data_IF_260945617226
#
_entry.id   IF_260945617226
#
_cell.length_a   1.000
_cell.length_b   1.000
_cell.length_c   1.000
_cell.angle_alpha   90.00
_cell.angle_beta   90.00
_cell.angle_gamma   90.00
#
_symmetry.space_group_name_H-M   'P 1'
#
loop_
_entity.id
_entity.type
_entity.pdbx_description
1 polymer ?
2 non-polymer ?
3 non-polymer ?
4 non-polymer ?
5 water ?
#
# COMPACT_ATOMS: atom_id res chain seq x y z
N UNK A 13 12.76 -11.54 12.88
CA UNK A 13 12.63 -11.91 11.43
C UNK A 13 11.57 -12.99 11.30
N UNK A 14 11.16 -13.29 10.06
CA UNK A 14 10.05 -14.19 9.81
C UNK A 14 8.72 -13.61 10.28
N UNK A 15 7.73 -14.47 10.48
CA UNK A 15 6.40 -13.99 10.84
C UNK A 15 6.28 -13.89 12.35
N UNK A 16 5.74 -12.76 12.80
CA UNK A 16 5.42 -12.52 14.19
C UNK A 16 3.93 -12.27 14.33
N UNK A 17 3.23 -13.14 15.04
CA UNK A 17 1.80 -12.98 15.27
C UNK A 17 1.60 -12.02 16.42
N UNK A 18 0.71 -11.06 16.22
CA UNK A 18 0.43 -10.07 17.23
C UNK A 18 -1.07 -9.83 17.17
N UNK A 19 -1.77 -10.30 18.21
CA UNK A 19 -3.20 -10.53 18.11
C UNK A 19 -3.56 -11.26 16.83
N UNK A 20 -4.48 -10.64 16.07
CA UNK A 20 -4.99 -11.25 14.85
C UNK A 20 -4.23 -10.76 13.62
N UNK A 21 -3.11 -10.06 13.82
CA UNK A 21 -2.31 -9.53 12.73
C UNK A 21 -0.96 -10.25 12.69
N UNK A 22 -0.25 -10.08 11.56
CA UNK A 22 1.06 -10.70 11.37
C UNK A 22 2.02 -9.61 10.89
N UNK A 23 3.21 -9.57 11.46
CA UNK A 23 4.24 -8.60 11.11
C UNK A 23 5.49 -9.35 10.68
N UNK A 24 6.16 -8.89 9.64
CA UNK A 24 7.33 -9.57 9.10
C UNK A 24 8.38 -8.54 8.72
N UNK A 25 9.57 -8.61 9.32
CA UNK A 25 10.64 -7.70 8.93
C UNK A 25 11.13 -8.00 7.51
N UNK A 26 11.28 -6.96 6.69
CA UNK A 26 11.75 -7.15 5.32
C UNK A 26 13.15 -6.59 5.10
N UNK A 27 13.51 -5.59 5.89
CA UNK A 27 14.78 -4.90 5.79
C UNK A 27 15.07 -4.30 7.16
N UNK A 28 16.29 -3.77 7.45
CA UNK A 28 16.56 -3.24 8.78
C UNK A 28 15.53 -2.25 9.34
N UNK A 29 14.91 -1.47 8.45
CA UNK A 29 13.99 -0.41 8.85
C UNK A 29 12.62 -0.59 8.21
N UNK A 30 12.29 -1.80 7.72
CA UNK A 30 11.03 -2.00 7.00
C UNK A 30 10.35 -3.28 7.47
N UNK A 31 9.05 -3.18 7.82
CA UNK A 31 8.26 -4.34 8.19
C UNK A 31 6.99 -4.34 7.37
N UNK A 32 6.49 -5.53 7.07
CA UNK A 32 5.18 -5.73 6.46
C UNK A 32 4.15 -5.99 7.55
N UNK A 33 3.02 -5.31 7.48
CA UNK A 33 1.87 -5.62 8.33
C UNK A 33 0.84 -6.39 7.52
N UNK A 34 0.17 -7.37 8.14
CA UNK A 34 -0.84 -8.16 7.46
C UNK A 34 -2.06 -8.31 8.36
N UNK A 35 -3.23 -8.04 7.77
CA UNK A 35 -4.50 -8.15 8.49
C UNK A 35 -5.48 -8.90 7.60
N UNK A 36 -6.58 -9.38 8.23
CA UNK A 36 -7.49 -10.31 7.54
C UNK A 36 -8.94 -9.86 7.65
N UNK A 37 -9.69 -10.08 6.57
CA UNK A 37 -11.15 -9.88 6.60
C UNK A 37 -11.84 -10.99 5.82
N UNK A 38 -12.92 -11.54 6.39
CA UNK A 38 -13.74 -12.50 5.66
C UNK A 38 -14.49 -11.83 4.52
N UNK A 39 -14.35 -12.43 3.33
CA UNK A 39 -15.15 -12.06 2.17
C UNK A 39 -15.70 -13.33 1.51
N UNK A 40 -17.04 -13.52 1.49
CA UNK A 40 -17.65 -14.66 0.83
C UNK A 40 -17.12 -14.94 -0.58
N UNK A 41 -16.68 -16.18 -0.83
CA UNK A 41 -16.15 -16.53 -2.14
C UNK A 41 -14.64 -16.33 -2.22
N UNK A 42 -14.06 -15.70 -1.19
CA UNK A 42 -12.62 -15.50 -1.18
C UNK A 42 -11.99 -16.01 0.12
N UNK A 43 -12.83 -16.22 1.14
CA UNK A 43 -12.32 -16.67 2.44
C UNK A 43 -11.85 -15.50 3.29
N UNK A 44 -10.93 -15.80 4.20
CA UNK A 44 -10.34 -14.77 5.03
C UNK A 44 -9.15 -14.17 4.28
N UNK A 45 -9.33 -12.95 3.76
CA UNK A 45 -8.38 -12.37 2.80
C UNK A 45 -7.33 -11.57 3.54
N UNK A 46 -6.07 -11.91 3.30
CA UNK A 46 -4.94 -11.15 3.80
C UNK A 46 -4.77 -9.86 3.00
N UNK A 47 -4.44 -8.77 3.70
CA UNK A 47 -3.98 -7.55 3.05
C UNK A 47 -2.70 -7.07 3.73
N UNK A 48 -1.69 -6.75 2.93
CA UNK A 48 -0.41 -6.29 3.43
C UNK A 48 -0.23 -4.79 3.20
N UNK A 49 0.43 -4.17 4.19
CA UNK A 49 1.00 -2.84 4.02
C UNK A 49 2.40 -2.81 4.62
N UNK A 50 2.94 -1.61 4.80
CA UNK A 50 4.32 -1.45 5.24
C UNK A 50 4.42 -0.47 6.39
N UNK A 51 5.49 -0.66 7.18
CA UNK A 51 5.91 0.21 8.26
C UNK A 51 7.39 0.51 8.03
N UNK A 52 7.75 1.78 8.02
CA UNK A 52 9.12 2.16 7.74
C UNK A 52 9.64 3.06 8.85
N UNK A 53 10.79 2.71 9.43
CA UNK A 53 11.41 3.66 10.35
C UNK A 53 12.37 4.56 9.57
N UNK A 54 12.20 5.88 9.71
CA UNK A 54 13.11 6.84 9.12
C UNK A 54 13.69 7.69 10.24
N UNK A 55 14.87 7.25 10.74
CA UNK A 55 15.46 7.96 11.87
C UNK A 55 14.62 7.84 13.14
N UNK A 56 14.18 8.97 13.69
CA UNK A 56 13.38 8.96 14.89
C UNK A 56 11.87 9.00 14.66
N UNK A 57 11.41 8.61 13.47
CA UNK A 57 9.96 8.55 13.27
C UNK A 57 9.64 7.31 12.45
N UNK A 58 8.34 7.01 12.44
CA UNK A 58 7.77 5.89 11.69
C UNK A 58 6.80 6.41 10.65
N UNK A 59 6.79 5.73 9.50
CA UNK A 59 5.90 6.05 8.39
C UNK A 59 5.12 4.80 8.04
N UNK A 60 3.82 4.91 7.77
CA UNK A 60 2.95 3.78 7.47
C UNK A 60 2.43 3.87 6.05
N UNK A 61 2.46 2.74 5.33
CA UNK A 61 1.80 2.62 4.04
C UNK A 61 0.66 1.62 4.22
N UNK A 62 -0.57 2.13 4.01
CA UNK A 62 -1.85 1.43 4.07
C UNK A 62 -2.32 1.20 5.50
N UNK A 63 -3.61 1.31 5.70
CA UNK A 63 -4.17 0.88 6.98
C UNK A 63 -4.37 -0.64 6.92
N UNK A 64 -4.85 -1.19 8.02
CA UNK A 64 -5.47 -2.52 7.99
C UNK A 64 -6.91 -2.40 7.51
N UNK A 65 -7.63 -3.53 7.42
CA UNK A 65 -9.00 -3.50 6.95
C UNK A 65 -9.90 -2.66 7.86
N UNK A 66 -9.67 -2.67 9.19
CA UNK A 66 -10.60 -2.04 10.12
C UNK A 66 -9.86 -1.08 11.04
N UNK A 67 -10.64 -0.22 11.72
CA UNK A 67 -10.10 0.66 12.74
C UNK A 67 -9.45 -0.12 13.87
N UNK A 68 -10.13 -1.18 14.34
CA UNK A 68 -9.54 -1.93 15.45
C UNK A 68 -8.20 -2.58 15.06
N UNK A 69 -8.12 -3.11 13.83
CA UNK A 69 -6.89 -3.74 13.39
C UNK A 69 -5.82 -2.67 13.22
N UNK A 70 -6.21 -1.47 12.76
CA UNK A 70 -5.23 -0.41 12.57
C UNK A 70 -4.67 0.08 13.91
N UNK A 71 -5.53 0.19 14.92
CA UNK A 71 -5.04 0.50 16.25
C UNK A 71 -4.07 -0.58 16.73
N UNK A 72 -4.27 -1.85 16.36
CA UNK A 72 -3.30 -2.87 16.72
C UNK A 72 -1.97 -2.67 15.99
N UNK A 73 -1.99 -2.22 14.75
CA UNK A 73 -0.73 -1.87 14.11
C UNK A 73 0.00 -0.81 14.94
N UNK A 74 -0.73 0.22 15.40
CA UNK A 74 -0.08 1.26 16.18
C UNK A 74 0.43 0.71 17.51
N UNK A 75 -0.27 -0.26 18.09
CA UNK A 75 0.20 -0.87 19.33
C UNK A 75 1.47 -1.66 19.08
N UNK A 76 1.54 -2.40 17.98
CA UNK A 76 2.76 -3.13 17.61
C UNK A 76 3.91 -2.15 17.45
N UNK A 77 3.72 -1.02 16.75
CA UNK A 77 4.76 -0.03 16.55
C UNK A 77 5.22 0.48 17.92
N UNK A 78 4.30 0.77 18.85
CA UNK A 78 4.66 1.25 20.17
C UNK A 78 5.57 0.25 20.88
N UNK A 79 5.21 -1.02 20.82
CA UNK A 79 5.93 -2.09 21.52
C UNK A 79 7.30 -2.34 20.89
N UNK A 80 7.35 -2.42 19.56
CA UNK A 80 8.52 -2.91 18.84
C UNK A 80 9.46 -1.82 18.40
N UNK A 81 8.94 -0.60 18.20
CA UNK A 81 9.77 0.49 17.69
C UNK A 81 9.81 1.63 18.70
N UNK A 82 8.64 2.03 19.24
CA UNK A 82 8.54 3.05 20.27
C UNK A 82 9.06 4.39 19.78
N UNK A 83 8.61 4.79 18.59
CA UNK A 83 8.85 6.11 18.06
C UNK A 83 7.54 6.63 17.49
N UNK A 84 7.34 7.96 17.39
CA UNK A 84 6.10 8.49 16.84
C UNK A 84 5.88 8.18 15.37
N UNK A 85 4.60 7.96 15.03
CA UNK A 85 4.21 7.76 13.64
C UNK A 85 3.93 9.13 13.04
N UNK A 86 4.81 9.55 12.14
CA UNK A 86 4.78 10.90 11.58
C UNK A 86 3.68 11.05 10.54
N UNK A 87 3.42 9.99 9.75
CA UNK A 87 2.41 10.10 8.71
C UNK A 87 2.08 8.71 8.22
N UNK A 88 0.97 8.65 7.49
CA UNK A 88 0.55 7.45 6.79
C UNK A 88 0.11 7.86 5.39
N UNK A 89 0.41 7.02 4.40
CA UNK A 89 -0.12 7.19 3.05
C UNK A 89 -0.85 5.92 2.67
N UNK A 90 -1.99 6.07 2.03
CA UNK A 90 -2.81 4.93 1.62
C UNK A 90 -2.93 4.90 0.11
N UNK A 91 -3.03 3.70 -0.47
CA UNK A 91 -2.73 3.54 -1.89
C UNK A 91 -3.93 3.45 -2.82
N UNK A 92 -5.15 3.27 -2.30
CA UNK A 92 -6.38 3.53 -3.06
C UNK A 92 -7.57 3.44 -2.11
N UNK A 93 -8.75 3.80 -2.60
CA UNK A 93 -9.95 3.90 -1.77
C UNK A 93 -10.76 2.60 -1.75
N UNK A 94 -10.11 1.51 -1.34
CA UNK A 94 -10.80 0.27 -0.97
C UNK A 94 -10.49 -0.03 0.48
N UNK A 95 -11.33 -0.87 1.11
CA UNK A 95 -11.29 -1.06 2.55
C UNK A 95 -9.98 -1.62 3.05
N UNK A 96 -9.35 -2.50 2.26
CA UNK A 96 -8.10 -3.08 2.73
C UNK A 96 -6.99 -2.04 2.91
N UNK A 97 -7.06 -0.93 2.18
CA UNK A 97 -6.02 0.08 2.22
C UNK A 97 -6.40 1.30 3.07
N UNK A 98 -7.71 1.57 3.18
CA UNK A 98 -8.19 2.81 3.79
C UNK A 98 -9.20 2.58 4.90
N UNK A 99 -9.52 1.32 5.21
CA UNK A 99 -10.56 1.00 6.17
C UNK A 99 -10.28 1.49 7.58
N UNK A 100 -9.01 1.72 7.92
CA UNK A 100 -8.66 2.11 9.28
C UNK A 100 -8.30 3.59 9.45
N UNK A 101 -8.73 4.45 8.51
CA UNK A 101 -8.37 5.86 8.55
C UNK A 101 -8.77 6.52 9.88
N UNK A 102 -9.96 6.20 10.41
CA UNK A 102 -10.37 6.79 11.69
C UNK A 102 -9.39 6.48 12.83
N UNK A 103 -8.81 5.28 12.87
CA UNK A 103 -7.85 4.93 13.90
C UNK A 103 -6.60 5.81 13.77
N UNK A 104 -6.15 6.09 12.54
CA UNK A 104 -5.01 6.96 12.39
C UNK A 104 -5.32 8.38 12.87
N UNK A 105 -6.51 8.86 12.52
CA UNK A 105 -6.90 10.21 12.95
C UNK A 105 -7.05 10.30 14.46
N UNK A 106 -7.61 9.25 15.07
CA UNK A 106 -7.71 9.22 16.54
C UNK A 106 -6.35 9.27 17.21
N UNK A 107 -5.33 8.71 16.55
CA UNK A 107 -3.99 8.69 17.10
C UNK A 107 -3.23 9.98 16.78
N UNK A 108 -3.82 10.90 16.02
CA UNK A 108 -3.15 12.16 15.72
C UNK A 108 -2.12 12.05 14.58
N UNK A 109 -2.26 11.06 13.71
CA UNK A 109 -1.33 10.85 12.61
C UNK A 109 -1.78 11.59 11.36
N UNK A 110 -0.89 12.34 10.73
CA UNK A 110 -1.18 12.99 9.45
C UNK A 110 -1.34 11.98 8.33
N UNK A 111 -2.43 12.10 7.57
CA UNK A 111 -2.75 11.10 6.56
C UNK A 111 -2.82 11.70 5.16
N UNK A 112 -2.39 10.90 4.19
CA UNK A 112 -2.20 11.29 2.81
C UNK A 112 -2.78 10.23 1.88
N UNK A 113 -3.37 10.68 0.78
CA UNK A 113 -3.84 9.80 -0.27
C UNK A 113 -3.82 10.59 -1.56
N UNK A 114 -3.84 9.85 -2.68
CA UNK A 114 -4.12 10.49 -3.97
C UNK A 114 -5.37 11.36 -3.82
N UNK A 115 -5.33 12.58 -4.40
CA UNK A 115 -6.52 13.44 -4.44
C UNK A 115 -7.75 12.64 -4.91
N UNK A 116 -7.57 11.83 -5.95
CA UNK A 116 -8.69 11.06 -6.47
C UNK A 116 -9.21 10.04 -5.45
N UNK A 117 -8.31 9.42 -4.64
CA UNK A 117 -8.76 8.52 -3.58
C UNK A 117 -9.61 9.26 -2.57
N UNK A 118 -9.17 10.49 -2.21
CA UNK A 118 -9.98 11.26 -1.28
C UNK A 118 -11.33 11.63 -1.86
N UNK A 119 -11.38 11.95 -3.18
CA UNK A 119 -12.65 12.27 -3.82
C UNK A 119 -13.57 11.05 -3.79
N UNK A 120 -13.01 9.86 -4.01
CA UNK A 120 -13.80 8.63 -4.09
C UNK A 120 -14.13 8.05 -2.72
N UNK A 121 -13.46 8.49 -1.68
CA UNK A 121 -13.56 7.77 -0.41
C UNK A 121 -14.99 7.70 0.09
N UNK A 122 -15.78 8.80 0.14
CA UNK A 122 -17.14 8.70 0.68
C UNK A 122 -18.02 7.69 -0.04
N UNK A 123 -17.97 7.66 -1.38
CA UNK A 123 -18.80 6.74 -2.16
C UNK A 123 -18.32 5.31 -2.00
N UNK A 124 -17.05 5.12 -1.67
CA UNK A 124 -16.54 3.77 -1.42
C UNK A 124 -16.75 3.33 0.03
N UNK A 125 -17.32 4.19 0.86
CA UNK A 125 -17.54 3.82 2.26
C UNK A 125 -16.32 4.06 3.15
N UNK A 126 -15.37 4.87 2.67
CA UNK A 126 -14.14 5.19 3.38
C UNK A 126 -14.22 6.60 3.96
N UNK A 127 -13.40 6.85 4.97
CA UNK A 127 -13.09 8.20 5.44
C UNK A 127 -11.89 8.70 4.64
N UNK A 128 -11.96 9.92 4.11
CA UNK A 128 -10.85 10.51 3.37
C UNK A 128 -9.63 10.75 4.27
N UNK A 129 -8.45 10.72 3.63
CA UNK A 129 -7.26 11.21 4.30
C UNK A 129 -7.35 12.73 4.46
N UNK A 130 -6.50 13.27 5.32
CA UNK A 130 -6.50 14.70 5.61
C UNK A 130 -5.86 15.50 4.47
N UNK A 131 -4.93 14.90 3.70
CA UNK A 131 -4.14 15.62 2.71
C UNK A 131 -4.20 14.86 1.40
N UNK A 132 -4.19 15.63 0.31
CA UNK A 132 -4.27 15.09 -1.03
C UNK A 132 -2.95 15.20 -1.78
N UNK A 133 -2.48 14.08 -2.33
CA UNK A 133 -1.33 14.04 -3.21
C UNK A 133 -1.79 14.34 -4.63
N UNK A 134 -0.97 15.12 -5.34
CA UNK A 134 -1.16 15.27 -6.77
C UNK A 134 0.11 14.86 -7.50
N UNK A 135 -0.05 14.57 -8.80
CA UNK A 135 0.97 13.88 -9.56
C UNK A 135 1.27 14.64 -10.85
N UNK A 136 2.54 14.66 -11.21
CA UNK A 136 2.97 15.19 -12.50
C UNK A 136 2.47 14.28 -13.63
N UNK A 137 2.49 14.80 -14.86
CA UNK A 137 2.04 14.03 -16.00
C UNK A 137 2.80 12.73 -16.16
N UNK A 138 4.06 12.70 -15.72
CA UNK A 138 4.88 11.49 -15.79
C UNK A 138 4.64 10.51 -14.63
N UNK A 139 3.76 10.86 -13.68
CA UNK A 139 3.37 9.92 -12.64
C UNK A 139 4.02 10.20 -11.29
N UNK A 140 5.15 10.89 -11.22
CA UNK A 140 5.78 11.15 -9.93
C UNK A 140 4.95 12.13 -9.11
N UNK A 141 4.87 11.88 -7.80
CA UNK A 141 4.15 12.79 -6.93
C UNK A 141 4.77 14.19 -7.05
N UNK A 142 3.90 15.21 -6.97
CA UNK A 142 4.36 16.59 -6.88
C UNK A 142 4.90 16.76 -5.47
N UNK A 143 6.21 17.02 -5.29
CA UNK A 143 6.84 16.93 -3.97
C UNK A 143 6.23 17.81 -2.87
N UNK A 144 5.68 18.97 -3.25
CA UNK A 144 5.07 19.84 -2.27
C UNK A 144 3.84 19.20 -1.63
N UNK A 145 3.20 18.22 -2.31
CA UNK A 145 2.03 17.56 -1.73
C UNK A 145 2.41 16.39 -0.81
N UNK A 146 3.68 15.98 -0.77
CA UNK A 146 4.15 14.87 0.04
C UNK A 146 5.31 15.36 0.90
N UNK A 147 5.08 16.36 1.77
CA UNK A 147 6.16 16.88 2.60
C UNK A 147 6.55 15.83 3.64
N UNK A 148 7.84 15.83 3.96
CA UNK A 148 8.36 14.99 5.04
C UNK A 148 8.19 13.50 4.79
N UNK A 149 8.11 13.08 3.54
CA UNK A 149 7.93 11.66 3.22
C UNK A 149 9.24 10.89 3.34
N UNK A 150 10.38 11.57 3.56
CA UNK A 150 11.62 10.85 3.83
C UNK A 150 11.94 9.89 2.68
N UNK A 151 12.19 8.61 2.96
CA UNK A 151 12.55 7.68 1.90
C UNK A 151 11.40 7.20 1.03
N UNK A 152 10.15 7.56 1.34
CA UNK A 152 9.03 7.09 0.53
C UNK A 152 8.94 7.88 -0.76
N UNK A 153 8.98 7.15 -1.89
CA UNK A 153 8.91 7.73 -3.22
C UNK A 153 7.60 7.31 -3.86
N UNK A 154 6.66 8.24 -4.00
CA UNK A 154 5.29 7.91 -4.43
C UNK A 154 5.13 8.13 -5.93
N UNK A 155 4.52 7.14 -6.60
CA UNK A 155 4.40 7.12 -8.04
C UNK A 155 3.00 6.67 -8.42
N UNK A 156 2.32 7.43 -9.29
CA UNK A 156 1.05 7.06 -9.87
C UNK A 156 1.30 6.42 -11.23
N UNK A 157 1.09 5.10 -11.39
CA UNK A 157 1.56 4.38 -12.58
C UNK A 157 0.56 4.43 -13.72
N UNK A 158 -0.58 5.07 -13.50
CA UNK A 158 -1.68 5.00 -14.45
C UNK A 158 -2.81 4.16 -13.88
N UNK A 159 -4.02 4.27 -14.45
CA UNK A 159 -5.15 3.47 -13.98
C UNK A 159 -4.90 1.99 -14.23
N UNK A 160 -5.35 1.15 -13.29
CA UNK A 160 -5.05 -0.27 -13.37
C UNK A 160 -6.08 -1.05 -12.54
N UNK A 161 -5.65 -1.49 -11.36
CA UNK A 161 -6.56 -2.08 -10.41
C UNK A 161 -7.72 -1.12 -10.11
N UNK A 162 -7.39 0.16 -9.94
CA UNK A 162 -8.40 1.20 -9.86
C UNK A 162 -7.86 2.43 -10.58
N UNK A 163 -8.70 3.44 -10.76
CA UNK A 163 -8.27 4.68 -11.40
C UNK A 163 -7.30 5.44 -10.51
N UNK A 164 -7.39 5.23 -9.17
CA UNK A 164 -6.65 6.05 -8.21
C UNK A 164 -5.42 5.34 -7.64
N UNK A 165 -5.13 4.11 -8.06
CA UNK A 165 -4.08 3.33 -7.41
C UNK A 165 -2.72 4.03 -7.47
N UNK A 166 -2.00 4.06 -6.33
CA UNK A 166 -0.64 4.60 -6.32
C UNK A 166 0.30 3.56 -5.73
N UNK A 167 1.60 3.81 -5.91
CA UNK A 167 2.65 2.86 -5.54
C UNK A 167 3.76 3.61 -4.81
N UNK A 168 4.60 2.86 -4.09
CA UNK A 168 5.56 3.53 -3.22
C UNK A 168 6.86 2.74 -3.22
N UNK A 169 7.98 3.39 -3.50
CA UNK A 169 9.29 2.79 -3.35
C UNK A 169 9.97 3.31 -2.10
N UNK A 170 10.87 2.52 -1.53
CA UNK A 170 11.56 2.92 -0.32
C UNK A 170 13.04 3.16 -0.61
N UNK A 171 13.43 4.44 -0.62
CA UNK A 171 14.81 4.80 -0.91
C UNK A 171 15.73 4.19 0.15
N UNK A 172 16.89 3.71 -0.31
CA UNK A 172 17.85 3.11 0.60
C UNK A 172 17.59 1.62 0.83
N UNK A 173 16.62 1.06 0.10
CA UNK A 173 16.28 -0.34 0.25
C UNK A 173 16.09 -0.91 -1.15
N UNK A 174 15.87 -2.22 -1.21
CA UNK A 174 15.55 -2.80 -2.51
C UNK A 174 14.05 -3.06 -2.69
N UNK A 175 13.21 -2.31 -1.97
CA UNK A 175 11.79 -2.64 -1.84
C UNK A 175 10.95 -1.60 -2.57
N UNK A 176 9.97 -2.12 -3.32
CA UNK A 176 8.91 -1.27 -3.84
C UNK A 176 7.57 -1.95 -3.56
N UNK A 177 6.56 -1.13 -3.31
CA UNK A 177 5.23 -1.61 -2.94
C UNK A 177 4.25 -1.31 -4.07
N UNK A 178 3.63 -2.36 -4.65
CA UNK A 178 2.68 -2.20 -5.73
C UNK A 178 1.23 -2.18 -5.28
N UNK A 179 0.95 -2.40 -3.98
CA UNK A 179 -0.44 -2.41 -3.52
C UNK A 179 -1.24 -3.50 -4.20
N UNK A 180 -2.47 -3.16 -4.57
CA UNK A 180 -3.32 -4.19 -5.20
C UNK A 180 -3.16 -4.22 -6.72
N UNK A 181 -2.29 -3.36 -7.27
CA UNK A 181 -2.01 -3.41 -8.70
C UNK A 181 -1.24 -4.67 -9.08
N UNK A 182 -0.33 -5.15 -8.23
CA UNK A 182 0.59 -6.23 -8.57
C UNK A 182 0.19 -7.49 -7.82
N UNK A 183 0.19 -8.63 -8.53
CA UNK A 183 -0.01 -9.94 -7.94
C UNK A 183 1.27 -10.76 -8.08
N UNK A 184 1.42 -11.86 -7.34
CA UNK A 184 2.71 -12.52 -7.38
C UNK A 184 2.85 -13.37 -8.65
N UNK A 185 4.07 -13.88 -8.82
CA UNK A 185 4.48 -14.51 -10.08
C UNK A 185 3.77 -15.84 -10.33
N UNK A 186 3.04 -16.37 -9.34
CA UNK A 186 2.28 -17.60 -9.54
C UNK A 186 0.77 -17.36 -9.45
N UNK A 187 0.34 -16.09 -9.42
CA UNK A 187 -1.08 -15.80 -9.30
C UNK A 187 -1.84 -16.27 -10.55
N UNK A 188 -3.11 -16.69 -10.34
CA UNK A 188 -3.96 -17.14 -11.43
C UNK A 188 -4.86 -16.03 -11.97
N UNK A 189 -5.05 -14.96 -11.21
CA UNK A 189 -5.93 -13.93 -11.71
C UNK A 189 -5.49 -12.58 -11.18
N UNK A 190 -6.11 -11.52 -11.69
CA UNK A 190 -5.84 -10.16 -11.25
C UNK A 190 -6.79 -9.75 -10.13
N UNK A 191 -7.55 -10.68 -9.56
CA UNK A 191 -8.38 -10.38 -8.40
C UNK A 191 -9.58 -9.51 -8.75
N UNK A 192 -9.83 -8.48 -7.94
CA UNK A 192 -11.03 -7.68 -8.10
C UNK A 192 -10.81 -6.65 -9.20
N UNK A 193 -11.50 -6.84 -10.34
CA UNK A 193 -11.41 -5.99 -11.51
C UNK A 193 -12.66 -5.11 -11.61
N UNK A 194 -13.49 -5.10 -10.57
CA UNK A 194 -14.73 -4.35 -10.63
C UNK A 194 -14.52 -2.86 -10.87
N UNK A 195 -13.41 -2.32 -10.34
CA UNK A 195 -13.15 -0.90 -10.47
C UNK A 195 -11.94 -0.65 -11.38
N UNK A 196 -11.56 -1.67 -12.15
CA UNK A 196 -10.32 -1.64 -12.91
C UNK A 196 -10.48 -0.97 -14.28
N UNK A 197 -9.36 -0.45 -14.76
CA UNK A 197 -9.19 0.03 -16.12
C UNK A 197 -8.50 -1.08 -16.91
N UNK A 198 -9.31 -1.94 -17.52
CA UNK A 198 -8.79 -3.14 -18.16
C UNK A 198 -7.92 -2.80 -19.37
N UNK A 199 -8.20 -1.71 -20.07
CA UNK A 199 -7.41 -1.37 -21.24
C UNK A 199 -6.00 -0.95 -20.84
N UNK A 200 -5.85 -0.31 -19.68
CA UNK A 200 -4.59 0.34 -19.34
C UNK A 200 -3.80 -0.42 -18.28
N UNK A 201 -4.37 -1.50 -17.73
CA UNK A 201 -3.77 -2.22 -16.62
C UNK A 201 -2.34 -2.63 -16.95
N UNK A 202 -2.13 -3.27 -18.11
CA UNK A 202 -0.82 -3.83 -18.40
C UNK A 202 0.23 -2.73 -18.41
N UNK A 203 -0.10 -1.61 -19.06
CA UNK A 203 0.82 -0.49 -19.15
C UNK A 203 1.13 0.07 -17.75
N UNK A 204 0.10 0.15 -16.91
CA UNK A 204 0.26 0.66 -15.55
C UNK A 204 1.17 -0.24 -14.72
N UNK A 205 0.99 -1.56 -14.81
CA UNK A 205 1.89 -2.48 -14.13
C UNK A 205 3.33 -2.29 -14.61
N UNK A 206 3.53 -2.13 -15.93
CA UNK A 206 4.88 -1.99 -16.47
C UNK A 206 5.47 -0.64 -16.05
N UNK A 207 4.65 0.40 -15.98
CA UNK A 207 5.13 1.71 -15.54
C UNK A 207 5.61 1.68 -14.07
N UNK A 208 4.91 0.92 -13.21
CA UNK A 208 5.38 0.72 -11.85
C UNK A 208 6.79 0.11 -11.85
N UNK A 209 6.99 -0.94 -12.66
CA UNK A 209 8.30 -1.55 -12.71
C UNK A 209 9.37 -0.57 -13.19
N UNK A 210 9.02 0.26 -14.19
CA UNK A 210 9.99 1.18 -14.78
C UNK A 210 10.31 2.33 -13.83
N UNK A 211 9.36 2.68 -12.93
CA UNK A 211 9.59 3.75 -11.97
C UNK A 211 10.59 3.35 -10.89
N UNK A 212 10.63 2.05 -10.58
CA UNK A 212 11.48 1.55 -9.50
C UNK A 212 12.42 0.46 -10.00
N UNK A 213 13.36 0.77 -10.91
CA UNK A 213 14.09 -0.30 -11.62
C UNK A 213 15.04 -1.08 -10.73
N UNK A 214 15.42 -0.50 -9.59
CA UNK A 214 16.39 -1.16 -8.72
C UNK A 214 15.72 -1.97 -7.62
N UNK A 215 14.38 -2.01 -7.59
CA UNK A 215 13.68 -2.74 -6.53
C UNK A 215 13.65 -4.23 -6.87
N UNK A 216 14.33 -5.04 -6.07
CA UNK A 216 14.38 -6.48 -6.31
C UNK A 216 13.36 -7.24 -5.47
N UNK A 217 12.80 -6.57 -4.44
CA UNK A 217 11.74 -7.15 -3.63
C UNK A 217 10.47 -6.35 -3.86
N UNK A 218 9.45 -7.02 -4.39
CA UNK A 218 8.17 -6.37 -4.68
C UNK A 218 7.18 -6.83 -3.62
N UNK A 219 6.64 -5.87 -2.88
CA UNK A 219 5.62 -6.10 -1.87
C UNK A 219 4.27 -5.75 -2.47
N UNK A 220 3.23 -6.51 -2.11
CA UNK A 220 1.93 -6.24 -2.70
C UNK A 220 0.85 -6.61 -1.70
N UNK A 221 -0.38 -6.23 -1.99
CA UNK A 221 -1.41 -6.35 -0.97
C UNK A 221 -1.80 -7.79 -0.67
N UNK A 222 -1.93 -8.64 -1.70
CA UNK A 222 -2.62 -9.91 -1.51
C UNK A 222 -1.72 -11.10 -1.85
N UNK A 223 -0.41 -10.88 -1.85
CA UNK A 223 0.56 -11.97 -1.99
C UNK A 223 1.73 -11.65 -1.06
N UNK A 224 2.51 -12.66 -0.68
CA UNK A 224 3.75 -12.46 0.04
C UNK A 224 4.80 -11.80 -0.87
N UNK A 225 5.83 -11.15 -0.31
CA UNK A 225 6.81 -10.44 -1.14
C UNK A 225 7.41 -11.40 -2.17
N UNK A 226 7.72 -10.86 -3.36
CA UNK A 226 8.21 -11.68 -4.45
C UNK A 226 9.31 -10.92 -5.17
N UNK A 227 9.92 -11.58 -6.17
CA UNK A 227 10.85 -10.90 -7.06
C UNK A 227 10.10 -10.06 -8.09
N UNK A 228 10.84 -9.46 -9.04
CA UNK A 228 10.24 -8.66 -10.09
C UNK A 228 9.43 -9.49 -11.08
N UNK A 229 9.52 -10.82 -11.01
CA UNK A 229 8.63 -11.67 -11.78
C UNK A 229 7.16 -11.38 -11.44
N UNK A 230 6.88 -10.87 -10.24
CA UNK A 230 5.51 -10.44 -9.95
C UNK A 230 5.04 -9.39 -10.96
N UNK A 231 5.91 -8.43 -11.29
CA UNK A 231 5.56 -7.36 -12.21
C UNK A 231 5.36 -7.92 -13.62
N UNK A 232 6.34 -8.71 -14.09
CA UNK A 232 6.23 -9.18 -15.46
C UNK A 232 5.03 -10.10 -15.61
N UNK A 233 4.76 -10.94 -14.61
CA UNK A 233 3.63 -11.85 -14.70
C UNK A 233 2.30 -11.11 -14.63
N UNK A 234 2.22 -10.13 -13.72
CA UNK A 234 1.01 -9.31 -13.63
C UNK A 234 0.73 -8.63 -14.97
N UNK A 235 1.76 -8.02 -15.57
CA UNK A 235 1.55 -7.32 -16.83
C UNK A 235 1.16 -8.30 -17.94
N UNK A 236 1.76 -9.50 -17.96
CA UNK A 236 1.46 -10.46 -19.01
C UNK A 236 0.03 -10.94 -18.87
N UNK A 237 -0.46 -11.13 -17.64
CA UNK A 237 -1.87 -11.49 -17.44
C UNK A 237 -2.78 -10.36 -17.92
N UNK A 238 -2.40 -9.12 -17.61
CA UNK A 238 -3.21 -7.96 -17.96
C UNK A 238 -3.23 -7.71 -19.47
N UNK A 239 -2.24 -8.22 -20.20
CA UNK A 239 -2.27 -8.14 -21.65
C UNK A 239 -3.54 -8.85 -22.17
N UNK A 240 -4.04 -9.86 -21.43
CA UNK A 240 -5.21 -10.65 -21.80
C UNK A 240 -6.50 -9.83 -21.73
N UNK A 241 -6.49 -8.72 -20.98
CA UNK A 241 -7.70 -7.94 -20.73
C UNK A 241 -7.98 -7.03 -21.93
N UNK A 242 -6.99 -6.89 -22.81
CA UNK A 242 -7.12 -5.96 -23.93
C UNK A 242 -7.62 -6.68 -25.19
X LIG B 1 -10.85 -8.02 -2.60
X LIG B 1 -8.76 -9.35 -2.62
X LIG B 1 -9.50 -10.42 -3.47
X LIG B 1 -11.23 -6.74 -2.64
X LIG B 1 -10.62 -5.77 -1.64
X LIG B 1 -10.16 -4.46 -2.34
X LIG B 1 -8.49 -11.14 -4.36
X LIG B 1 -6.39 -11.97 -3.73
X LIG B 1 -7.60 -12.02 -3.49
X LIG B 1 -8.19 -12.75 -2.63
X LIG B 1 -9.81 -8.60 -1.72
X LIG B 1 -10.53 -9.76 -4.36
X LIG B 1 -11.54 -9.00 -3.49
X LIG B 1 -12.13 -6.38 -3.40
X LIG B 1 -11.72 -5.40 -0.66
X LIG B 1 -8.79 -4.72 -3.50
X LIG C 1 -21.87 5.01 0.35
X LIG C 1 -22.50 4.59 -0.85
X LIG C 1 -20.97 3.95 0.88
X LIG C 1 -21.66 3.04 1.72
X LIG D 1 -16.60 -4.47 8.09
X LIG D 1 -15.22 -4.33 8.43
X LIG D 1 -16.80 -3.95 6.69
X LIG D 1 -16.28 -4.87 5.77
X LIG E 1 9.61 -5.49 -14.43
X LIG E 1 9.53 -4.07 -14.48
X LIG E 1 10.79 -5.95 -15.23
X LIG E 1 11.95 -5.66 -14.48
X LIG F 1 -8.55 -2.57 -4.28
X LIG G 1 -6.89 -5.14 -2.30
#
# INVERSE_FOLDING_TARGET
GEIRPTIGQQMETGDQRFGDLVFRQLAPNVWQHTSYLDMPGFGAVASNGLIVRDGGRVLVVDTAWTDDQTAQILNWIKQEINLPVALAVVTHAHQDKMGGMDALHAAGIATYANALSNQLAPQEGMVAAQHSLTFAANGWVEPATAPNFGPLKVFYPGPGHTSDNITVGIDGTDIAFGGCLIKDSKAKSLGNLGDADTEHYAASARAFGAAFPKASMIVMSHSAPDSRAAITHTARMADKLR
EG0 N1 C4 C5 C6 C7 C8 C10 O2 C11 O3 C3 C1 C2 O1 C9 S1
EDO C1 O1 C2 O2
EDO C1 O1 C2 O2
EDO C1 O1 C2 O2
ZN ZN
ZN ZN
#
